data_IF_405908393627
#
_entry.id   IF_405908393627
#
_cell.length_a   1.000
_cell.length_b   1.000
_cell.length_c   1.000
_cell.angle_alpha   90.00
_cell.angle_beta   90.00
_cell.angle_gamma   90.00
#
_symmetry.space_group_name_H-M   'P 1'
#
loop_
_entity.id
_entity.type
_entity.pdbx_description
1 polymer ?
#
# COMPACT_ATOMS: atom_id res chain seq x y z
N UNK A 1 51.24 19.38 -52.93
CA UNK A 1 51.46 20.14 -51.93
C UNK A 1 49.94 20.07 -51.00
N UNK A 2 49.48 19.54 -50.22
CA UNK A 2 48.59 19.51 -49.17
C UNK A 2 48.70 20.84 -48.37
N UNK A 3 47.84 21.81 -48.65
CA UNK A 3 48.11 23.04 -47.42
C UNK A 3 47.15 22.95 -46.28
N UNK A 4 48.14 22.71 -45.61
CA UNK A 4 48.15 22.28 -43.81
C UNK A 4 46.87 23.69 -43.36
N UNK A 5 45.48 23.46 -43.41
CA UNK A 5 44.65 24.58 -43.32
C UNK A 5 44.84 24.21 -41.48
N UNK A 6 44.92 25.45 -40.65
CA UNK A 6 45.38 25.67 -39.54
C UNK A 6 44.75 24.75 -38.62
N UNK A 7 44.39 23.82 -37.84
CA UNK A 7 43.50 22.90 -37.09
C UNK A 7 43.13 23.86 -36.00
N UNK A 8 41.58 23.81 -35.81
CA UNK A 8 41.17 24.14 -34.99
C UNK A 8 41.13 24.27 -32.86
N UNK A 9 40.73 24.24 -32.78
CA UNK A 9 40.71 24.23 -31.46
C UNK A 9 40.34 23.39 -30.82
N UNK A 10 39.80 22.01 -31.27
CA UNK A 10 39.77 20.84 -31.53
C UNK A 10 40.61 19.72 -31.84
N UNK A 11 40.94 20.62 -33.04
CA UNK A 11 41.85 19.63 -33.59
C UNK A 11 43.39 19.67 -33.33
N UNK A 12 44.40 20.94 -32.50
CA UNK A 12 45.01 21.14 -32.00
C UNK A 12 45.07 19.99 -30.35
N UNK A 13 43.88 19.93 -29.63
CA UNK A 13 43.90 19.25 -28.80
C UNK A 13 43.80 17.58 -29.21
N UNK A 14 43.63 17.04 -30.01
CA UNK A 14 43.61 15.91 -30.64
C UNK A 14 44.81 15.81 -31.06
N UNK A 15 46.13 16.60 -31.73
CA UNK A 15 47.01 15.82 -31.94
C UNK A 15 48.20 16.14 -30.75
N UNK A 16 47.85 16.81 -29.59
CA UNK A 16 48.84 16.75 -28.31
C UNK A 16 48.16 15.87 -27.54
N UNK A 17 47.28 14.93 -27.89
CA UNK A 17 46.89 13.62 -27.10
C UNK A 17 47.37 12.33 -27.70
N UNK A 18 46.85 12.29 -29.14
CA UNK A 18 47.12 11.01 -29.97
C UNK A 18 48.32 10.56 -30.06
N UNK A 19 49.67 10.92 -29.42
CA UNK A 19 50.87 10.26 -29.47
C UNK A 19 50.89 10.57 -27.87
N UNK A 20 50.03 10.87 -26.94
CA UNK A 20 50.55 11.02 -25.43
C UNK A 20 50.57 9.37 -24.33
N UNK A 21 51.26 8.75 -24.24
CA UNK A 21 51.70 7.70 -23.44
C UNK A 21 50.51 8.04 -22.20
N UNK A 22 49.60 8.87 -22.32
CA UNK A 22 48.32 9.20 -20.99
C UNK A 22 47.36 8.75 -21.56
N UNK A 23 47.19 8.77 -22.86
CA UNK A 23 45.80 8.89 -23.39
C UNK A 23 45.33 7.19 -23.83
N UNK A 24 46.25 5.80 -23.80
CA UNK A 24 45.64 4.79 -23.10
C UNK A 24 45.13 4.43 -22.24
N UNK A 25 45.97 5.39 -21.10
CA UNK A 25 45.57 5.06 -19.67
C UNK A 25 44.13 5.74 -19.30
N UNK A 26 44.08 6.88 -20.00
CA UNK A 26 42.78 7.56 -19.82
C UNK A 26 41.45 6.70 -20.25
N UNK A 27 41.97 6.16 -21.36
CA UNK A 27 41.42 5.33 -22.11
C UNK A 27 40.47 4.10 -21.75
N UNK A 28 42.02 3.49 -20.46
CA UNK A 28 41.61 2.18 -19.83
C UNK A 28 40.66 2.65 -18.28
N UNK A 29 41.15 3.82 -17.62
CA UNK A 29 40.42 4.15 -16.74
C UNK A 29 38.53 4.26 -16.90
N UNK A 30 38.78 5.39 -18.05
CA UNK A 30 37.37 5.58 -18.40
C UNK A 30 36.28 4.36 -19.18
N UNK A 31 36.97 3.08 -19.32
CA UNK A 31 36.27 2.04 -20.02
C UNK A 31 36.20 1.43 -18.48
N UNK A 32 37.15 1.02 -17.31
CA UNK A 32 36.81 0.59 -15.89
C UNK A 32 36.08 1.23 -15.29
N UNK A 33 35.45 2.64 -15.02
CA UNK A 33 34.62 3.50 -14.48
C UNK A 33 33.67 3.03 -15.27
N UNK A 34 33.33 3.00 -16.32
CA UNK A 34 32.18 2.71 -17.38
C UNK A 34 31.54 1.35 -16.55
N UNK A 35 32.76 -0.05 -16.72
CA UNK A 35 32.16 -1.09 -16.10
C UNK A 35 31.50 -0.61 -14.98
N UNK A 36 32.37 -0.49 -14.06
CA UNK A 36 31.76 0.15 -12.71
C UNK A 36 30.39 0.57 -12.56
N UNK A 37 30.47 1.73 -13.05
CA UNK A 37 29.30 2.66 -13.25
C UNK A 37 28.05 1.58 -13.58
N UNK A 38 28.15 0.83 -14.45
CA UNK A 38 27.08 -0.56 -14.94
C UNK A 38 26.72 -0.94 -13.94
N UNK A 39 27.57 -1.69 -13.41
CA UNK A 39 27.49 -2.70 -12.14
C UNK A 39 26.74 -2.31 -10.50
N UNK A 40 27.20 -0.71 -10.54
CA UNK A 40 26.88 0.03 -9.08
C UNK A 40 24.87 0.78 -9.80
N UNK A 41 24.75 1.14 -10.69
CA UNK A 41 23.40 2.06 -10.93
C UNK A 41 22.47 0.67 -10.77
N UNK A 42 21.40 1.02 -9.95
CA UNK A 42 20.33 0.80 -10.23
C UNK A 42 19.64 0.02 -10.98
N UNK A 43 18.97 -0.72 -11.54
CA UNK A 43 17.90 -1.14 -13.06
C UNK A 43 16.71 -0.89 -12.27
N UNK A 44 15.99 0.53 -13.05
CA UNK A 44 14.43 0.95 -12.26
C UNK A 44 13.86 0.97 -14.03
N UNK A 45 12.49 0.10 -13.65
CA UNK A 45 11.37 0.17 -15.11
C UNK A 45 11.02 1.36 -15.50
N UNK A 46 10.79 2.29 -14.33
CA UNK A 46 10.20 3.60 -14.57
C UNK A 46 11.15 4.48 -13.85
N UNK A 47 12.27 5.88 -14.67
CA UNK A 47 12.91 6.67 -13.72
C UNK A 47 12.47 7.49 -12.82
N UNK A 48 13.04 7.56 -11.94
CA UNK A 48 12.77 8.59 -10.79
C UNK A 48 12.46 10.17 -11.00
N UNK A 49 11.33 10.14 -10.91
CA UNK A 49 11.14 11.56 -10.82
C UNK A 49 10.57 11.67 -9.68
N UNK A 50 11.34 13.03 -9.41
CA UNK A 50 10.95 13.87 -7.92
C UNK A 50 10.00 14.44 -7.60
N UNK A 51 8.60 13.77 -7.53
CA UNK A 51 7.07 14.61 -7.52
C UNK A 51 6.78 13.54 -6.32
N UNK A 52 6.39 15.27 -5.20
CA UNK A 52 6.06 15.02 -4.25
C UNK A 52 4.44 15.01 -4.34
N UNK A 53 4.05 14.14 -3.76
CA UNK A 53 2.27 13.54 -3.66
C UNK A 53 1.90 13.11 -2.51
N UNK A 54 0.66 13.43 -2.00
CA UNK A 54 -0.37 13.05 -0.91
C UNK A 54 -1.53 13.04 -1.06
N UNK A 55 -1.92 11.80 -0.44
CA UNK A 55 -3.55 11.84 -0.42
C UNK A 55 -3.88 12.16 0.80
N UNK A 56 -5.20 12.78 0.82
CA UNK A 56 -5.91 13.15 2.10
C UNK A 56 -7.19 13.32 2.16
N UNK A 57 -7.67 11.80 3.25
CA UNK A 57 -8.64 11.17 3.41
C UNK A 57 -9.13 11.79 4.40
N UNK A 58 -10.65 12.08 4.01
CA UNK A 58 -11.82 12.72 4.96
C UNK A 58 -13.25 11.79 5.11
N UNK A 59 -13.19 11.01 5.78
CA UNK A 59 -14.39 10.09 6.12
C UNK A 59 -15.44 11.68 6.48
N UNK A 60 -16.88 10.91 6.13
CA UNK A 60 -18.10 11.55 6.30
C UNK A 60 -19.00 10.22 6.44
N UNK A 61 -19.25 9.92 7.53
CA UNK A 61 -20.23 8.48 7.22
C UNK A 61 -21.56 8.77 7.05
N UNK A 62 -22.22 8.07 6.32
CA UNK A 62 -24.00 8.13 5.97
C UNK A 62 -23.85 9.62 4.99
N UNK A 63 -23.10 10.28 4.38
CA UNK A 63 -23.16 11.41 3.11
C UNK A 63 -22.91 10.10 2.19
N UNK A 64 -24.21 11.41 1.04
CA UNK A 64 -23.98 11.22 -0.28
C UNK A 64 -22.76 11.59 -0.75
N UNK A 65 -22.33 11.04 -1.93
CA UNK A 65 -20.81 11.79 -2.71
C UNK A 65 -21.20 13.15 -2.96
N UNK A 66 -22.59 13.99 -3.12
CA UNK A 66 -22.43 15.17 -3.62
C UNK A 66 -22.73 15.98 -2.39
N UNK A 67 -23.16 15.65 -1.02
CA UNK A 67 -22.74 16.24 -0.03
C UNK A 67 -21.10 15.92 0.15
N UNK A 68 -20.48 15.15 0.68
CA UNK A 68 -18.92 14.71 0.29
C UNK A 68 -18.16 15.71 -0.51
N UNK A 69 -19.23 16.00 -1.70
CA UNK A 69 -18.03 17.32 -2.65
C UNK A 69 -18.43 18.35 -2.35
N UNK A 70 -19.83 18.87 -1.77
CA UNK A 70 -20.20 20.29 -1.36
C UNK A 70 -19.65 20.63 -0.38
N UNK A 71 -19.62 19.60 1.12
CA UNK A 71 -19.00 20.12 2.19
C UNK A 71 -17.77 19.59 2.71
N UNK A 72 -17.31 18.59 1.80
CA UNK A 72 -15.67 18.67 2.36
C UNK A 72 -14.93 18.82 0.91
N UNK A 73 -15.39 18.26 -0.10
CA UNK A 73 -14.19 17.97 -1.34
C UNK A 73 -13.85 19.69 -1.87
N UNK A 74 -14.76 20.31 -2.00
CA UNK A 74 -14.75 21.80 -2.67
C UNK A 74 -14.15 22.91 -1.57
N UNK A 75 -14.66 22.89 -0.24
CA UNK A 75 -14.09 23.34 0.91
C UNK A 75 -12.61 23.23 0.98
N UNK A 76 -12.43 22.24 1.02
CA UNK A 76 -10.50 21.24 1.12
C UNK A 76 -9.90 21.38 -0.08
N UNK A 77 -10.39 21.50 -1.17
CA UNK A 77 -9.51 21.96 -2.34
C UNK A 77 -8.65 23.41 -2.90
N UNK A 78 -9.91 24.20 -2.56
CA UNK A 78 -9.66 25.59 -2.08
C UNK A 78 -8.36 26.28 -1.37
N UNK A 79 -8.61 25.27 0.02
CA UNK A 79 -7.79 25.45 1.18
C UNK A 79 -5.94 24.82 0.85
N UNK A 80 -6.37 23.62 0.02
CA UNK A 80 -5.35 23.43 -0.60
C UNK A 80 -4.12 23.54 -1.32
N UNK A 81 -4.90 24.18 -2.52
CA UNK A 81 -4.64 25.15 -3.32
C UNK A 81 -3.95 26.68 -3.02
N UNK A 82 -4.27 27.15 -1.80
CA UNK A 82 -3.54 28.12 -1.69
C UNK A 82 -1.76 27.66 -0.73
N UNK A 83 -1.46 26.36 -1.22
CA UNK A 83 -0.20 25.79 -0.62
C UNK A 83 0.63 26.19 -1.34
N UNK A 84 1.51 26.95 -1.05
CA UNK A 84 2.91 27.39 -2.13
C UNK A 84 3.65 25.94 -2.90
N UNK A 85 3.81 25.83 -4.50
CA UNK A 85 4.20 24.35 -4.84
C UNK A 85 3.23 23.17 -5.47
N UNK A 86 2.33 23.51 -4.92
CA UNK A 86 1.33 22.48 -5.95
C UNK A 86 0.61 22.90 -7.16
N UNK A 87 0.86 21.69 -8.19
CA UNK A 87 0.32 21.96 -9.30
C UNK A 87 -0.90 21.57 -9.86
N UNK A 88 -1.37 20.07 -9.22
CA UNK A 88 -2.52 19.77 -8.90
C UNK A 88 -3.28 19.62 -7.88
N UNK A 89 -4.60 19.44 -7.59
CA UNK A 89 -5.10 18.80 -6.51
C UNK A 89 -6.20 18.35 -7.42
N UNK A 90 -6.41 16.92 -7.02
CA UNK A 90 -7.37 15.82 -7.85
C UNK A 90 -8.46 15.75 -6.66
N UNK A 91 -9.73 15.45 -6.72
CA UNK A 91 -10.71 14.92 -5.52
C UNK A 91 -11.56 14.22 -6.36
N UNK A 92 -12.07 13.04 -5.27
CA UNK A 92 -12.96 12.21 -5.88
C UNK A 92 -13.84 11.94 -4.41
N UNK A 93 -15.15 12.15 -4.75
CA UNK A 93 -16.14 12.65 -3.72
C UNK A 93 -16.93 10.81 -3.81
N UNK A 94 -16.84 10.18 -2.50
CA UNK A 94 -17.81 8.67 -2.67
C UNK A 94 -18.43 9.17 -1.16
N UNK A 95 -19.50 8.57 -1.36
CA UNK A 95 -20.26 7.74 -0.49
C UNK A 95 -19.82 7.68 0.96
N UNK A 96 -19.86 8.61 2.03
CA UNK A 96 -19.32 8.28 3.25
C UNK A 96 -17.33 8.57 3.54
N UNK A 97 -17.07 9.20 1.93
CA UNK A 97 -15.33 9.93 2.25
C UNK A 97 -15.02 10.52 0.89
N UNK A 98 -13.86 11.49 1.37
CA UNK A 98 -13.60 12.33 0.04
C UNK A 98 -12.55 11.92 0.14
N UNK A 99 -11.49 11.92 -1.09
CA UNK A 99 -10.51 11.56 -1.06
C UNK A 99 -9.58 12.75 -2.24
N UNK A 100 -8.61 13.56 -1.48
CA UNK A 100 -7.49 14.48 -2.24
C UNK A 100 -6.21 14.00 -2.47
N UNK A 101 -6.13 14.02 -3.81
CA UNK A 101 -4.85 13.76 -4.13
C UNK A 101 -4.02 14.98 -4.81
N UNK A 102 -2.91 15.55 -3.65
CA UNK A 102 -2.01 16.91 -3.59
C UNK A 102 -0.83 15.90 -4.66
N UNK A 103 -0.61 16.87 -5.84
CA UNK A 103 0.38 16.62 -6.81
C UNK A 103 1.16 18.24 -6.40
N UNK A 104 2.63 18.54 -6.12
CA UNK A 104 3.28 19.17 -5.94
C UNK A 104 4.30 19.63 -7.59
N UNK A 105 4.77 20.48 -7.58
CA UNK A 105 5.81 20.78 -8.95
C UNK A 105 7.13 19.71 -8.64
N UNK A 106 7.44 19.61 -9.60
CA UNK A 106 8.81 19.08 -9.90
C UNK A 106 10.22 19.18 -9.28
N UNK A 107 10.88 18.93 -8.35
CA UNK A 107 11.99 19.44 -7.62
C UNK A 107 11.39 20.19 -6.29
N UNK A 108 9.76 20.11 -5.73
CA UNK A 108 9.93 20.51 -4.10
C UNK A 108 10.10 19.63 -3.62
N UNK A 109 10.77 19.81 -2.50
CA UNK A 109 11.53 18.85 -1.57
C UNK A 109 10.46 18.00 -0.90
N UNK A 110 10.42 16.84 -0.61
CA UNK A 110 9.62 16.60 0.00
C UNK A 110 9.05 17.01 1.13
N UNK A 111 10.00 17.09 2.47
CA UNK A 111 9.74 16.68 3.59
C UNK A 111 9.22 18.03 4.06
N UNK A 112 9.65 19.60 3.16
CA UNK A 112 8.82 20.86 3.43
C UNK A 112 7.60 20.74 3.13
N UNK A 113 7.41 20.45 1.75
CA UNK A 113 6.33 20.16 0.99
C UNK A 113 4.93 19.33 2.13
N UNK A 114 5.25 18.35 2.45
CA UNK A 114 4.43 17.22 3.61
C UNK A 114 4.25 18.25 4.91
N UNK A 115 5.14 18.69 5.77
CA UNK A 115 4.82 19.57 6.70
C UNK A 115 3.97 20.71 6.23
N UNK A 116 4.22 21.77 5.41
CA UNK A 116 2.79 22.57 4.57
C UNK A 116 1.64 22.35 4.60
N UNK A 117 1.86 20.80 4.11
CA UNK A 117 0.35 19.87 3.81
C UNK A 117 -0.77 19.63 5.26
N UNK A 118 0.48 19.19 5.96
CA UNK A 118 -0.06 18.84 7.20
C UNK A 118 -0.47 20.37 8.18
N UNK A 119 0.17 21.29 7.86
CA UNK A 119 -0.28 22.40 8.43
C UNK A 119 -1.49 23.37 7.95
N UNK A 120 -1.51 23.24 6.62
CA UNK A 120 -2.59 23.72 6.11
C UNK A 120 -4.03 22.55 6.29
N UNK A 121 -3.83 21.41 6.11
CA UNK A 121 -5.07 20.35 6.78
C UNK A 121 -5.41 20.59 8.22
N UNK A 122 -4.54 20.99 8.96
CA UNK A 122 -4.71 20.78 10.36
C UNK A 122 -4.70 22.11 11.25
N UNK A 123 -4.03 23.07 10.83
CA UNK A 123 -4.13 24.48 11.29
C UNK A 123 -5.26 25.22 10.99
N UNK A 124 -6.07 25.12 9.33
CA UNK A 124 -7.09 25.64 8.98
C UNK A 124 -8.01 24.98 8.71
N UNK A 125 -9.09 24.45 10.30
CA UNK A 125 -10.32 23.27 10.12
C UNK A 125 -11.41 24.02 10.18
N UNK A 126 -11.30 25.66 9.68
CA UNK A 126 -12.26 26.36 9.71
C UNK A 126 -13.59 26.07 8.33
N UNK A 127 -12.90 25.44 7.36
CA UNK A 127 -13.93 24.99 6.43
C UNK A 127 -14.63 23.38 6.88
N UNK A 128 -14.08 23.22 8.11
CA UNK A 128 -15.31 21.94 8.18
C UNK A 128 -16.09 22.34 9.03
N UNK A 129 -17.51 22.32 8.80
CA UNK A 129 -18.94 22.72 9.28
C UNK A 129 -18.53 21.99 11.13
N UNK A 130 -18.97 22.14 12.33
CA UNK A 130 -19.13 21.40 13.47
C UNK A 130 -20.22 20.81 13.41
N UNK A 131 -20.22 19.11 13.74
CA UNK A 131 -21.65 18.87 14.65
C UNK A 131 -22.29 18.06 13.53
N UNK A 132 -21.81 18.21 12.19
CA UNK A 132 -22.25 17.12 11.20
C UNK A 132 -21.55 15.92 10.58
N UNK A 133 -20.83 15.70 11.37
CA UNK A 133 -19.85 14.25 11.67
C UNK A 133 -19.05 14.01 10.41
N UNK A 134 -18.67 15.18 9.96
CA UNK A 134 -17.34 15.04 9.48
C UNK A 134 -15.84 14.07 9.96
N UNK A 135 -15.20 13.37 9.64
CA UNK A 135 -14.13 13.20 10.50
C UNK A 135 -12.97 13.93 10.17
N UNK A 136 -11.79 13.30 11.17
CA UNK A 136 -10.26 13.69 10.96
C UNK A 136 -9.70 13.76 9.77
N UNK A 137 -9.38 14.35 9.16
CA UNK A 137 -8.60 14.61 7.68
C UNK A 137 -7.21 13.27 8.11
N UNK A 138 -7.08 12.71 7.13
CA UNK A 138 -5.88 11.56 7.23
C UNK A 138 -4.78 11.41 6.21
N UNK A 139 -3.98 12.24 6.43
CA UNK A 139 -3.05 12.72 5.06
C UNK A 139 -1.83 11.73 4.87
N UNK A 140 -1.71 10.89 4.00
CA UNK A 140 -1.13 9.66 3.15
C UNK A 140 0.15 10.35 2.31
N UNK A 141 1.25 10.53 2.87
CA UNK A 141 2.42 11.03 1.64
C UNK A 141 2.93 9.39 0.80
N UNK A 142 2.46 10.38 -0.44
CA UNK A 142 2.76 9.25 -1.78
C UNK A 142 4.42 9.56 -2.51
N UNK A 143 4.71 9.04 -2.94
CA UNK A 143 6.18 8.67 -4.03
C UNK A 143 5.98 7.56 -4.99
N UNK A 144 6.82 7.80 -5.53
CA UNK A 144 6.70 6.56 -6.95
C UNK A 144 7.48 5.34 -6.01
N UNK A 145 8.31 5.41 -5.33
CA UNK A 145 8.70 3.75 -4.60
C UNK A 145 7.57 3.41 -3.44
N UNK A 146 6.22 3.89 -3.90
CA UNK A 146 5.15 3.39 -3.31
C UNK A 146 4.30 2.15 -4.37
N UNK A 147 5.02 2.02 -5.66
CA UNK A 147 4.37 1.82 -6.73
C UNK A 147 4.79 0.12 -6.52
N UNK A 148 4.58 -1.41 -6.28
CA UNK A 148 4.62 -1.94 -6.20
C UNK A 148 5.58 -2.49 -7.01
N UNK A 149 7.08 -2.81 -6.78
CA UNK A 149 8.08 -3.02 -8.25
C UNK A 149 7.55 -5.19 -8.60
N UNK A 150 6.99 -6.24 -7.14
CA UNK A 150 6.29 -7.03 -7.61
C UNK A 150 4.80 -7.66 -7.25
N UNK A 151 3.81 -8.29 -7.85
CA UNK A 151 2.56 -8.53 -7.26
C UNK A 151 2.85 -10.26 -7.50
N UNK A 152 2.52 -10.66 -5.92
CA UNK A 152 2.45 -12.23 -6.10
C UNK A 152 0.86 -12.76 -6.07
N UNK A 153 0.13 -13.50 -6.69
CA UNK A 153 -1.32 -13.57 -6.87
C UNK A 153 -1.51 -15.42 -6.51
N UNK A 154 -1.62 -15.37 -5.48
CA UNK A 154 -1.81 -16.85 -4.35
C UNK A 154 -3.79 -17.24 -5.01
N UNK A 155 -3.73 -18.36 -4.99
CA UNK A 155 -5.36 -18.94 -5.62
C UNK A 155 -5.09 -20.13 -5.81
N UNK A 156 -6.24 -20.92 -5.63
CA UNK A 156 -5.93 -22.53 -5.85
C UNK A 156 -7.33 -22.87 -6.32
N UNK A 157 -7.62 -24.06 -6.91
CA UNK A 157 -8.06 -25.13 -7.68
C UNK A 157 -9.50 -25.83 -6.36
N UNK A 158 -8.84 -25.67 -5.36
CA UNK A 158 -9.40 -26.34 -4.46
C UNK A 158 -11.00 -25.64 -4.13
N UNK A 159 -12.22 -25.97 -4.15
CA UNK A 159 -13.28 -25.14 -3.73
C UNK A 159 -13.44 -24.77 -2.28
N UNK A 160 -12.74 -25.29 -1.61
CA UNK A 160 -12.92 -25.80 -0.32
C UNK A 160 -11.57 -24.30 0.37
N UNK A 161 -11.41 -23.83 -0.38
CA UNK A 161 -10.51 -22.45 0.12
C UNK A 161 -10.71 -21.58 -0.41
N UNK A 162 -10.79 -20.96 0.79
CA UNK A 162 -11.50 -19.29 0.29
C UNK A 162 -10.98 -18.43 0.28
N UNK A 163 -11.10 -17.39 -0.17
CA UNK A 163 -10.18 -15.64 -0.08
C UNK A 163 -9.52 -15.63 0.82
N UNK A 164 -10.29 -16.12 2.30
CA UNK A 164 -9.61 -15.93 3.92
C UNK A 164 -8.98 -17.08 3.81
N UNK A 165 -8.56 -17.98 3.98
CA UNK A 165 -7.66 -18.93 3.52
C UNK A 165 -6.66 -18.97 3.03
N UNK A 166 -6.70 -18.38 1.79
CA UNK A 166 -5.60 -17.88 1.12
C UNK A 166 -4.76 -16.08 1.86
N UNK A 167 -5.63 -15.53 2.40
CA UNK A 167 -5.17 -14.36 3.05
C UNK A 167 -4.32 -14.72 3.72
N UNK A 168 -4.17 -16.19 5.00
CA UNK A 168 -4.11 -15.85 6.07
C UNK A 168 -2.80 -16.59 5.90
N UNK A 169 -2.46 -17.62 4.46
CA UNK A 169 -0.98 -17.73 3.64
C UNK A 169 -0.05 -16.65 3.44
N UNK A 170 -1.45 -15.57 2.75
CA UNK A 170 -0.58 -14.05 2.11
C UNK A 170 0.03 -13.25 3.65
N UNK A 171 -0.85 -12.90 4.95
CA UNK A 171 -0.32 -12.17 5.28
C UNK A 171 1.11 -13.22 6.20
N UNK A 172 1.29 -14.47 6.34
CA UNK A 172 2.63 -14.96 6.49
C UNK A 172 3.49 -14.38 5.64
N UNK A 173 3.39 -15.10 4.29
CA UNK A 173 4.27 -14.89 3.36
C UNK A 173 4.74 -12.90 3.35
N UNK A 174 3.74 -11.91 3.37
CA UNK A 174 4.07 -10.78 4.10
C UNK A 174 5.53 -10.80 5.07
N UNK A 175 5.13 -11.47 5.89
CA UNK A 175 6.56 -11.44 7.24
C UNK A 175 8.00 -12.04 6.60
N UNK A 176 7.68 -13.07 5.92
CA UNK A 176 8.62 -13.60 4.81
C UNK A 176 9.43 -12.81 4.19
N UNK A 177 8.73 -12.14 3.01
CA UNK A 177 9.41 -11.39 2.03
C UNK A 177 9.49 -9.73 2.85
N UNK A 178 9.26 -9.51 4.20
CA UNK A 178 9.53 -8.43 4.65
C UNK A 178 10.68 -8.26 4.92
N UNK A 179 11.75 -10.04 4.95
CA UNK A 179 12.88 -10.11 5.42
C UNK A 179 13.99 -9.80 4.48
N UNK A 180 13.43 -9.82 3.22
CA UNK A 180 13.91 -9.55 2.34
C UNK A 180 15.17 -8.20 2.00
N UNK A 181 16.20 -8.33 1.46
CA UNK A 181 16.94 -6.70 1.77
C UNK A 181 16.48 -5.63 0.61
N UNK A 182 16.00 -4.43 1.08
CA UNK A 182 15.52 -3.51 -0.01
C UNK A 182 14.07 -3.27 -0.11
N UNK A 183 13.41 -4.44 0.29
CA UNK A 183 11.54 -4.07 0.40
C UNK A 183 11.88 -3.17 1.57
N UNK A 184 10.37 -2.00 1.05
CA UNK A 184 9.40 -1.15 2.12
C UNK A 184 8.48 -1.78 2.97
N UNK A 185 7.93 -1.71 1.84
CA UNK A 185 6.10 -2.47 2.55
C UNK A 185 6.04 -3.60 1.44
N UNK A 186 5.50 -4.40 2.06
CA UNK A 186 5.05 -5.50 1.44
C UNK A 186 3.48 -5.52 2.31
N UNK A 187 2.64 -5.94 1.88
CA UNK A 187 0.89 -5.69 2.22
C UNK A 187 0.10 -6.43 1.28
N UNK A 188 -0.75 -6.91 1.77
CA UNK A 188 -2.02 -7.80 1.06
C UNK A 188 -3.39 -6.95 0.70
N UNK A 189 -3.75 -7.23 -0.88
CA UNK A 189 -5.06 -6.84 -1.63
C UNK A 189 -5.98 -7.70 -1.27
N UNK A 190 -7.11 -7.67 -1.65
CA UNK A 190 -8.09 -8.78 -1.53
C UNK A 190 -8.57 -9.45 -0.33
N UNK A 191 -8.06 -9.14 0.64
CA UNK A 191 -7.67 -10.12 1.61
C UNK A 191 -9.04 -9.79 3.21
N UNK A 192 -9.80 -10.76 2.70
CA UNK A 192 -11.10 -10.62 3.83
C UNK A 192 -10.89 -10.65 5.51
N UNK A 193 -11.03 -9.45 6.45
CA UNK A 193 -10.18 -9.82 7.17
C UNK A 193 -11.74 -10.81 8.55
N UNK A 194 -11.60 -11.80 9.36
CA UNK A 194 -12.21 -12.04 9.93
C UNK A 194 -12.66 -11.02 10.77
N UNK A 195 -14.59 -11.28 11.03
CA UNK A 195 -15.18 -10.48 11.88
C UNK A 195 -16.33 -11.58 12.63
N UNK A 196 -17.47 -10.79 13.30
CA UNK A 196 -18.50 -11.27 14.44
C UNK A 196 -19.08 -10.66 13.44
N UNK A 197 -20.66 -11.19 12.97
CA UNK A 197 -21.23 -10.71 12.21
C UNK A 197 -22.79 -11.08 13.15
N UNK A 198 -23.12 -9.40 12.96
CA UNK A 198 -24.44 -9.29 13.89
C UNK A 198 -26.15 -8.97 13.39
N UNK A 199 -26.35 -9.92 12.95
CA UNK A 199 -27.47 -9.64 11.52
C UNK A 199 -28.75 -9.52 12.55
N UNK A 200 -29.67 -8.35 12.62
CA UNK A 200 -30.46 -7.54 13.94
C UNK A 200 -32.10 -8.04 12.80
N UNK A 201 -32.56 -8.61 13.87
CA UNK A 201 -33.84 -8.90 13.41
C UNK A 201 -35.29 -7.57 13.74
N UNK A 202 -35.38 -6.94 12.76
CA UNK A 202 -35.93 -5.33 12.92
C UNK A 202 -37.58 -5.92 13.49
N UNK A 203 -37.96 -7.30 13.54
CA UNK A 203 -39.40 -7.57 14.17
C UNK A 203 -39.25 -7.84 15.58
N UNK A 204 -38.08 -8.38 15.72
CA UNK A 204 -37.64 -8.79 17.46
C UNK A 204 -37.35 -7.36 18.18
N UNK A 205 -36.39 -6.48 17.48
CA UNK A 205 -36.14 -4.99 17.57
C UNK A 205 -37.36 -4.47 18.28
N UNK A 206 -38.10 -4.38 17.90
CA UNK A 206 -39.86 -3.54 17.16
C UNK A 206 -40.14 -4.23 18.71
N UNK A 207 -40.34 -5.53 18.67
CA UNK A 207 -41.50 -6.62 19.91
C UNK A 207 -40.26 -6.09 21.62
N UNK A 208 -39.06 -5.74 21.57
CA UNK A 208 -38.07 -5.52 22.79
C UNK A 208 -38.17 -3.94 23.17
N UNK A 209 -39.37 -2.98 22.03
CA UNK A 209 -38.72 -1.90 21.95
C UNK A 209 -37.54 -0.94 22.02
N UNK A 210 -36.28 -1.58 21.53
CA UNK A 210 -35.15 -1.34 20.95
C UNK A 210 -34.96 -0.87 19.82
N UNK A 211 -34.13 -0.17 19.90
CA UNK A 211 -33.58 0.68 18.23
C UNK A 211 -32.16 0.29 18.24
N UNK A 212 -31.99 0.28 16.84
CA UNK A 212 -30.66 -0.13 15.82
C UNK A 212 -28.94 0.94 16.62
N UNK A 213 -29.86 1.76 17.17
CA UNK A 213 -28.68 3.17 18.04
C UNK A 213 -28.45 2.69 19.68
N UNK A 214 -29.29 1.99 20.29
CA UNK A 214 -29.23 1.70 21.55
C UNK A 214 -28.37 0.13 21.71
N UNK A 215 -28.56 -0.65 20.38
CA UNK A 215 -27.56 -1.54 20.19
C UNK A 215 -26.58 -1.82 20.03
N UNK A 216 -26.12 -0.53 19.05
CA UNK A 216 -24.60 0.17 19.05
C UNK A 216 -23.95 0.81 19.96
N UNK A 217 -24.70 1.53 20.72
CA UNK A 217 -24.43 1.95 21.84
C UNK A 217 -23.99 1.13 22.75
N UNK A 218 -24.96 -0.17 23.00
CA UNK A 218 -24.93 -1.16 23.94
C UNK A 218 -22.93 -2.33 23.72
N UNK A 219 -23.04 -2.60 22.35
CA UNK A 219 -21.81 -2.77 21.98
C UNK A 219 -20.58 -1.77 22.09
N UNK A 220 -20.44 -0.95 21.49
CA UNK A 220 -19.47 -0.05 21.68
C UNK A 220 -19.38 0.51 23.78
N UNK A 221 -20.43 0.02 24.31
CA UNK A 221 -19.86 0.69 26.08
C UNK A 221 -19.35 -0.59 26.10
N UNK A 222 -19.70 -2.00 26.10
CA UNK A 222 -19.31 -3.16 26.30
C UNK A 222 -18.10 -3.86 25.94
N UNK A 223 -17.40 -3.27 24.64
CA UNK A 223 -16.33 -3.48 24.20
C UNK A 223 -15.20 -2.70 24.56
N UNK A 224 -14.86 -2.47 25.72
CA UNK A 224 -13.92 -1.63 26.30
C UNK A 224 -13.13 -2.28 27.69
N UNK A 225 -11.93 -2.01 27.65
CA UNK A 225 -11.63 -1.77 28.95
C UNK A 225 -10.48 -0.91 29.37
N UNK A 226 -10.82 -0.78 30.89
CA UNK A 226 -10.54 0.59 31.48
C UNK A 226 -9.59 0.63 32.22
N UNK A 227 -8.80 0.91 33.03
CA UNK A 227 -7.49 0.75 34.19
C UNK A 227 -8.98 2.17 35.11
N UNK A 228 -8.91 1.68 36.03
CA UNK A 228 -9.73 1.82 36.95
C UNK A 228 -9.34 2.48 38.19
N UNK A 229 -7.87 2.29 38.36
CA UNK A 229 -7.19 2.67 39.60
C UNK A 229 -6.16 1.37 40.34
N UNK A 230 -5.37 1.41 41.48
CA UNK A 230 -4.27 0.86 41.53
C UNK A 230 -4.51 0.13 42.80
N UNK A 231 -4.85 -1.00 43.10
CA UNK A 231 -5.03 -1.84 44.67
C UNK A 231 -3.50 -1.42 44.96
N UNK A 232 -3.23 -0.46 46.11
CA UNK A 232 -1.98 -0.82 47.07
C UNK A 232 -2.20 -1.33 47.85
N UNK A 233 -1.33 -2.44 48.22
CA UNK A 233 -1.07 -3.74 49.32
C UNK A 233 0.80 -3.23 49.83
N UNK A 234 0.41 -4.16 50.38
CA UNK A 234 2.06 -4.34 51.53
C UNK A 234 3.06 -5.33 50.54
N UNK A 235 2.41 -5.72 49.40
CA UNK A 235 3.39 -6.35 48.22
C UNK A 235 3.53 -5.20 47.26
N UNK A 236 3.11 -4.02 47.03
CA UNK A 236 3.08 -3.54 46.05
C UNK A 236 1.73 -3.01 45.61
N UNK A 237 1.67 -2.38 44.04
CA UNK A 237 0.67 -1.63 43.18
C UNK A 237 0.46 -2.73 42.48
N UNK A 238 -1.38 -3.28 42.42
CA UNK A 238 -1.76 -3.96 41.56
C UNK A 238 -2.68 -3.63 40.71
N UNK A 239 -2.41 -3.03 39.07
CA UNK A 239 -3.32 -2.47 38.30
C UNK A 239 -5.00 -2.71 38.38
N UNK A 240 -5.81 -2.17 38.39
CA UNK A 240 -7.14 -2.56 38.74
C UNK A 240 -8.38 -2.64 37.10
N UNK A 241 -8.26 -3.13 36.54
CA UNK A 241 -9.19 -3.00 34.99
C UNK A 241 -10.45 -3.39 35.21
N UNK A 242 -10.96 -2.75 34.77
CA UNK A 242 -13.34 -2.82 34.57
C UNK A 242 -13.30 -2.81 33.23
N UNK A 243 -13.94 -3.72 33.02
CA UNK A 243 -14.24 -4.03 31.68
C UNK A 243 -12.84 -4.92 30.96
N UNK A 244 -13.37 -5.51 29.90
CA UNK A 244 -12.67 -6.33 28.70
C UNK A 244 -13.49 -6.31 27.49
N UNK A 245 -12.32 -6.33 26.73
CA UNK A 245 -13.10 -6.74 25.07
C UNK A 245 -13.48 -7.99 25.05
N UNK A 246 -14.64 -7.81 24.07
CA UNK A 246 -15.60 -9.11 23.36
C UNK A 246 -14.71 -9.66 22.48
N UNK A 247 -14.24 -11.13 22.82
CA UNK A 247 -13.17 -12.02 22.38
C UNK A 247 -13.59 -13.35 21.49
N UNK A 248 -15.10 -13.34 21.79
CA UNK A 248 -15.70 -14.72 20.98
C UNK A 248 -17.19 -14.19 20.76
N UNK A 249 -17.64 -15.43 19.80
CA UNK A 249 -18.88 -14.80 19.29
C UNK A 249 -20.04 -15.04 20.58
N UNK A 250 -20.05 -15.84 21.15
CA UNK A 250 -20.99 -16.39 22.19
C UNK A 250 -20.39 -14.85 23.60
N UNK A 251 -19.47 -14.19 23.68
CA UNK A 251 -19.18 -12.99 24.39
C UNK A 251 -20.55 -11.64 24.07
N UNK A 252 -20.37 -11.91 22.32
CA UNK A 252 -21.33 -10.61 21.57
C UNK A 252 -22.60 -10.88 22.01
N UNK A 253 -22.71 -12.55 21.90
CA UNK A 253 -24.27 -13.35 21.78
C UNK A 253 -25.09 -13.00 23.33
N UNK A 254 -24.02 -13.09 24.30
CA UNK A 254 -24.75 -13.10 25.86
C UNK A 254 -24.42 -11.30 26.20
N UNK A 255 -24.40 -10.37 25.32
CA UNK A 255 -24.23 -8.86 26.00
C UNK A 255 -25.40 -8.65 26.35
N UNK A 256 -25.27 -7.71 27.56
CA UNK A 256 -27.30 -7.43 27.88
C UNK A 256 -27.10 -5.76 27.03
N UNK A 257 -28.24 -5.58 25.65
CA UNK A 257 -28.28 -4.46 24.98
C UNK A 257 -29.72 -3.66 25.63
N UNK A 258 -30.25 -4.32 26.27
CA UNK A 258 -31.39 -3.34 27.15
C UNK A 258 -32.25 -4.10 28.35
N UNK A 259 -33.54 -3.16 28.90
CA UNK A 259 -34.67 -4.07 29.68
C UNK A 259 -35.96 -4.26 28.89
N UNK A 260 -36.18 -5.11 29.22
CA UNK A 260 -38.01 -5.46 28.78
C UNK A 260 -38.29 -6.01 30.05
N UNK A 261 -39.66 -5.39 30.72
CA UNK A 261 -40.01 -5.45 31.61
C UNK A 261 -39.78 -5.83 33.05
N UNK A 262 -38.45 -5.32 33.46
CA UNK A 262 -37.37 -5.84 34.38
C UNK A 262 -36.12 -6.97 34.06
N UNK A 263 -36.63 -7.18 33.28
CA UNK A 263 -35.98 -8.85 32.63
C UNK A 263 -34.22 -7.83 31.24
N UNK A 264 -33.67 -8.39 31.68
CA UNK A 264 -32.18 -8.30 30.73
C UNK A 264 -32.67 -8.90 29.50
N UNK A 265 -32.14 -8.09 28.31
CA UNK A 265 -32.60 -8.30 26.68
C UNK A 265 -31.20 -9.02 26.39
N UNK A 266 -30.67 -9.82 26.02
CA UNK A 266 -29.08 -10.23 25.15
C UNK A 266 -29.44 -9.79 23.89
N UNK A 267 -28.25 -9.67 23.16
CA UNK A 267 -28.31 -9.66 21.67
C UNK A 267 -28.68 -10.52 20.89
N UNK A 268 -28.54 -11.71 21.70
CA UNK A 268 -29.03 -13.32 20.78
C UNK A 268 -30.46 -12.93 20.84
N UNK A 269 -31.38 -12.07 21.49
CA UNK A 269 -32.92 -12.27 21.48
C UNK A 269 -33.25 -11.47 20.29
N UNK A 270 -32.17 -10.61 19.79
CA UNK A 270 -32.31 -9.75 18.62
C UNK A 270 -31.97 -9.88 17.26
N UNK A 271 -30.83 -10.45 17.45
CA UNK A 271 -30.01 -10.32 16.29
C UNK A 271 -29.03 -12.21 16.29
N UNK A 272 -29.11 -12.45 14.85
CA UNK A 272 -28.36 -13.81 14.60
C UNK A 272 -26.92 -13.76 14.67
N UNK A 273 -26.52 -14.01 15.53
CA UNK A 273 -24.77 -13.74 15.56
C UNK A 273 -23.74 -14.96 15.35
N UNK A 274 -23.12 -14.71 14.32
CA UNK A 274 -22.57 -15.72 13.58
C UNK A 274 -20.54 -14.98 13.09
N UNK A 275 -19.72 -16.24 13.51
CA UNK A 275 -18.45 -16.07 12.63
C UNK A 275 -18.63 -15.87 11.33
N UNK A 276 -18.24 -14.93 10.47
CA UNK A 276 -17.70 -14.75 9.15
C UNK A 276 -17.08 -13.99 8.79
N UNK A 277 -17.00 -13.26 7.58
CA UNK A 277 -15.91 -12.45 7.13
C UNK A 277 -16.03 -11.14 6.57
N UNK A 278 -15.77 -10.15 7.26
CA UNK A 278 -16.41 -8.60 6.97
C UNK A 278 -16.67 -8.44 5.60
N UNK A 279 -17.74 -7.77 5.04
CA UNK A 279 -18.24 -7.34 3.99
C UNK A 279 -17.24 -7.15 3.04
N UNK A 280 -16.76 -7.48 2.07
CA UNK A 280 -15.42 -7.37 0.85
C UNK A 280 -16.19 -6.09 0.50
N UNK A 281 -15.39 -5.10 0.10
CA UNK A 281 -15.24 -3.88 -0.39
C UNK A 281 -14.23 -4.22 -1.38
N UNK A 282 -12.95 -4.96 -1.48
CA UNK A 282 -12.31 -5.34 -2.55
C UNK A 282 -11.77 -6.76 -2.85
N UNK A 283 -12.27 -7.18 -4.20
CA UNK A 283 -12.17 -8.62 -4.61
C UNK A 283 -10.54 -8.62 -5.85
N UNK A 284 -9.81 -9.77 -5.26
CA UNK A 284 -9.02 -10.22 -6.25
C UNK A 284 -9.59 -11.43 -6.86
N UNK A 285 -9.22 -11.43 -8.17
CA UNK A 285 -9.75 -13.30 -9.34
C UNK A 285 -8.62 -13.34 -10.05
N UNK A 286 -7.83 -14.31 -9.82
CA UNK A 286 -7.30 -14.99 -11.24
C UNK A 286 -7.87 -16.10 -12.39
N UNK A 287 -7.02 -15.39 -13.23
CA UNK A 287 -7.91 -16.32 -14.33
C UNK A 287 -6.94 -16.64 -15.48
N UNK A 288 -6.48 -17.72 -15.96
CA UNK A 288 -5.39 -17.42 -16.69
C UNK A 288 -6.02 -17.45 -18.18
N UNK A 289 -5.30 -16.69 -19.22
CA UNK A 289 -5.42 -17.08 -20.74
C UNK A 289 -5.28 -18.45 -21.21
N UNK A 290 -6.01 -18.76 -22.45
CA UNK A 290 -6.23 -19.71 -23.20
C UNK A 290 -4.67 -20.13 -23.42
N UNK A 291 -4.65 -21.54 -23.16
CA UNK A 291 -3.20 -22.11 -23.19
C UNK A 291 -2.09 -21.74 -22.35
N UNK A 292 -2.49 -21.00 -21.04
CA UNK A 292 -2.06 -21.09 -19.51
C UNK A 292 -2.69 -21.81 -18.95
N UNK A 293 -1.41 -22.21 -17.74
CA UNK A 293 -1.70 -23.07 -16.97
C UNK A 293 -2.35 -22.06 -15.81
N UNK A 294 -4.11 -22.58 -15.47
CA UNK A 294 -4.52 -21.97 -14.51
C UNK A 294 -5.35 -22.09 -14.11
N UNK A 295 -6.68 -21.50 -13.03
CA UNK A 295 -7.73 -22.19 -12.42
C UNK A 295 -8.41 -22.95 -13.33
N UNK A 296 -9.14 -24.08 -13.16
CA UNK A 296 -10.04 -25.63 -13.81
C UNK A 296 -11.37 -24.91 -14.06
N UNK A 297 -11.67 -23.79 -13.16
CA UNK A 297 -12.84 -22.97 -13.57
C UNK A 297 -13.09 -21.81 -14.41
N UNK A 298 -11.63 -21.21 -14.90
CA UNK A 298 -11.19 -20.57 -15.56
C UNK A 298 -11.11 -18.83 -15.19
N UNK A 299 -11.65 -18.68 -13.86
CA UNK A 299 -11.82 -17.88 -12.94
C UNK A 299 -11.50 -18.61 -11.39
N UNK A 300 -10.99 -17.93 -10.38
CA UNK A 300 -10.54 -18.47 -9.05
C UNK A 300 -10.58 -17.23 -8.02
N UNK A 301 -11.08 -17.25 -7.03
CA UNK A 301 -11.07 -16.33 -5.68
C UNK A 301 -9.68 -16.02 -5.60
N UNK A 302 -8.55 -15.12 -5.77
CA UNK A 302 -7.44 -14.86 -5.27
C UNK A 302 -7.28 -13.42 -4.68
N UNK A 303 -6.30 -13.80 -3.59
CA UNK A 303 -5.54 -12.66 -2.96
C UNK A 303 -4.17 -12.29 -3.66
N UNK A 304 -3.79 -10.47 -3.87
CA UNK A 304 -2.40 -10.52 -4.31
C UNK A 304 -1.82 -9.69 -3.05
N UNK A 305 -0.38 -10.36 -3.12
CA UNK A 305 0.51 -9.69 -2.39
C UNK A 305 1.75 -9.04 -2.90
N UNK A 306 1.23 -7.75 -2.71
CA UNK A 306 2.34 -6.67 -3.20
C UNK A 306 3.76 -5.66 -2.55
N UNK A 307 4.83 -5.66 -3.23
CA UNK A 307 6.06 -5.71 -2.66
C UNK A 307 6.34 -4.47 -3.09
N UNK A 308 6.47 -3.52 -2.51
CA UNK A 308 7.32 -2.21 -2.52
C UNK A 308 8.62 -1.99 -2.24
N UNK A 309 9.92 -1.50 -3.00
CA UNK A 309 10.97 -1.70 -2.84
C UNK A 309 11.29 0.09 -2.14
N UNK A 310 12.17 0.16 -0.90
CA UNK A 310 13.32 1.28 -0.60
C UNK A 310 13.59 2.08 -1.58
N UNK A 311 13.68 3.98 -1.22
CA UNK A 311 14.18 4.42 -2.49
C UNK A 311 15.63 4.43 -2.98
N UNK A 312 16.13 4.02 -4.47
CA UNK A 312 17.67 3.91 -4.76
C UNK A 312 17.76 2.35 -4.61
N UNK A 313 16.83 1.61 -4.28
CA UNK A 313 17.37 -0.05 -3.97
C UNK A 313 17.09 -0.19 -5.39
N UNK A 314 17.76 -1.47 -6.41
CA UNK A 314 17.60 -2.32 -7.29
C UNK A 314 16.89 -3.17 -7.16
N UNK A 315 15.65 -2.46 -8.37
CA UNK A 315 14.44 -3.26 -8.57
C UNK A 315 14.68 -4.95 -8.71
N UNK A 316 15.78 -5.14 -9.87
CA UNK A 316 15.90 -6.48 -10.44
C UNK A 316 16.59 -7.41 -9.03
N UNK A 317 17.24 -6.79 -8.26
CA UNK A 317 17.50 -7.70 -7.17
C UNK A 317 17.30 -8.16 -6.12
N UNK A 318 16.03 -7.47 -5.76
CA UNK A 318 14.78 -7.36 -4.98
C UNK A 318 14.09 -8.12 -5.61
N UNK A 319 13.20 -8.93 -6.63
CA UNK A 319 12.59 -9.21 -7.49
C UNK A 319 12.88 -10.36 -7.58
N UNK A 320 14.20 -11.06 -7.65
CA UNK A 320 15.61 -12.20 -7.63
C UNK A 320 15.54 -12.44 -6.87
N UNK A 321 15.77 -11.95 -5.39
CA UNK A 321 15.93 -12.27 -4.03
C UNK A 321 14.46 -13.14 -3.32
N UNK A 322 13.03 -12.08 -3.80
CA UNK A 322 12.12 -12.61 -3.76
C UNK A 322 11.74 -13.72 -4.24
N UNK A 323 12.03 -13.89 -5.43
CA UNK A 323 12.02 -15.08 -5.89
C UNK A 323 12.60 -16.54 -5.70
N UNK A 324 13.61 -16.29 -5.42
CA UNK A 324 14.39 -17.10 -4.82
C UNK A 324 14.31 -17.59 -3.32
N UNK A 325 13.82 -16.80 -2.41
CA UNK A 325 13.33 -17.09 -0.93
C UNK A 325 11.54 -17.63 -1.10
N UNK A 326 10.51 -17.11 -2.27
CA UNK A 326 9.49 -18.33 -2.39
C UNK A 326 9.31 -19.59 -2.50
N UNK A 327 11.00 -19.89 -3.59
CA UNK A 327 11.21 -21.41 -4.02
C UNK A 327 11.14 -22.03 -2.52
N UNK A 328 11.98 -21.44 -1.40
CA UNK A 328 12.36 -22.18 -0.43
C UNK A 328 11.06 -21.85 0.69
N UNK A 329 10.11 -21.37 0.17
CA UNK A 329 8.83 -21.06 1.17
C UNK A 329 7.49 -22.24 0.85
N UNK A 330 7.50 -22.80 -0.28
CA UNK A 330 6.97 -23.81 -0.92
C UNK A 330 6.87 -25.45 0.32
N UNK A 331 5.83 -25.52 0.61
CA UNK A 331 5.60 -26.84 1.47
C UNK A 331 6.20 -26.34 3.05
N UNK A 332 6.47 -25.13 3.62
CA UNK A 332 6.28 -24.64 4.52
C UNK A 332 5.47 -23.28 5.12
N UNK A 333 5.60 -22.68 4.39
CA UNK A 333 4.64 -21.22 4.45
C UNK A 333 3.12 -21.55 3.50
N UNK A 334 3.74 -21.89 1.96
CA UNK A 334 2.89 -22.13 1.18
C UNK A 334 2.23 -23.05 1.13
N UNK A 335 1.03 -24.09 1.35
CA UNK A 335 0.78 -25.33 1.71
C UNK A 335 0.39 -25.66 0.40
N UNK A 336 0.53 -27.26 -0.02
CA UNK A 336 0.10 -27.90 -0.67
C UNK A 336 -1.43 -27.23 -1.39
N UNK A 337 -1.79 -27.28 -2.59
CA UNK A 337 -3.13 -27.29 -3.42
C UNK A 337 -3.06 -25.00 -3.14
N UNK A 338 -2.15 -23.73 -2.51
CA UNK A 338 -1.98 -23.16 -2.71
C UNK A 338 -1.06 -22.94 -4.25
N UNK A 339 -1.30 -22.31 -5.31
CA UNK A 339 -1.14 -21.56 -5.92
C UNK A 339 -0.60 -20.44 -6.01
N UNK A 340 1.22 -19.91 -6.13
CA UNK A 340 1.30 -18.83 -6.39
C UNK A 340 2.41 -18.18 -7.49
N UNK A 341 1.38 -17.12 -8.28
CA UNK A 341 2.18 -16.59 -9.58
C UNK A 341 2.69 -15.27 -9.07
N UNK A 342 3.78 -15.10 -9.86
CA UNK A 342 3.97 -13.73 -10.26
C UNK A 342 3.49 -12.79 -11.04
N UNK A 343 2.21 -11.80 -11.31
CA UNK A 343 1.80 -11.37 -12.15
C UNK A 343 2.29 -9.57 -12.28
N UNK A 344 3.16 -9.35 -11.63
CA UNK A 344 3.90 -8.18 -12.07
C UNK A 344 5.22 -8.71 -11.29
N UNK A 345 6.23 -8.07 -12.29
CA UNK A 345 7.72 -8.54 -12.30
C UNK A 345 8.32 -6.82 -12.66
N UNK A 346 8.49 -6.10 -12.04
CA UNK A 346 9.14 -4.78 -12.91
C UNK A 346 10.60 -4.79 -12.60
N UNK A 347 11.49 -5.54 -11.71
CA UNK A 347 12.96 -5.82 -11.61
C UNK A 347 13.13 -6.63 -12.93
N UNK A 348 12.16 -7.44 -12.92
CA UNK A 348 12.46 -8.44 -14.99
C UNK A 348 12.58 -7.16 -15.61
N UNK A 349 11.74 -6.94 -15.73
CA UNK A 349 11.40 -5.63 -17.17
C UNK A 349 12.65 -4.63 -17.37
N UNK A 350 12.87 -4.30 -15.40
CA UNK A 350 14.11 -3.35 -15.76
C UNK A 350 15.48 -4.04 -16.17
N UNK A 351 15.57 -4.88 -15.65
CA UNK A 351 16.96 -5.99 -16.22
C UNK A 351 16.80 -5.64 -17.38
N UNK A 352 15.69 -6.37 -18.29
CA UNK A 352 15.37 -6.97 -19.33
C UNK A 352 15.14 -5.66 -20.39
N UNK A 353 15.01 -4.20 -20.21
CA UNK A 353 15.41 -3.10 -20.74
C UNK A 353 16.91 -2.71 -20.63
N UNK A 354 17.47 -2.96 -19.44
CA UNK A 354 18.76 -2.35 -19.20
C UNK A 354 19.75 -2.85 -20.29
N UNK A 355 19.85 -4.41 -19.97
CA UNK A 355 21.02 -5.42 -20.74
C UNK A 355 20.17 -5.04 -22.71
N UNK A 356 19.21 -4.74 -22.70
CA UNK A 356 18.96 -4.43 -24.53
C UNK A 356 19.28 -3.15 -24.88
N UNK A 357 19.58 -1.78 -23.60
CA UNK A 357 20.08 -0.71 -23.89
C UNK A 357 21.64 -0.84 -24.10
N UNK A 358 22.05 -1.75 -23.04
CA UNK A 358 23.62 -2.08 -22.93
C UNK A 358 24.30 -2.53 -24.58
N UNK A 359 23.19 -3.93 -24.85
CA UNK A 359 23.82 -4.28 -26.47
C UNK A 359 23.98 -3.67 -27.17
N UNK A 360 22.62 -2.37 -27.16
CA UNK A 360 22.53 -2.05 -28.36
C UNK A 360 24.04 -0.47 -28.30
N UNK A 361 24.07 -0.39 -27.17
CA UNK A 361 25.69 0.78 -26.99
C UNK A 361 26.97 -0.12 -27.46
N UNK A 362 26.77 -1.33 -27.17
CA UNK A 362 28.13 -2.02 -27.72
C UNK A 362 28.03 -2.26 -28.94
N UNK A 363 26.90 -2.37 -29.52
CA UNK A 363 26.83 -2.87 -31.21
C UNK A 363 27.41 -1.32 -31.75
N UNK A 364 26.92 -0.27 -31.57
CA UNK A 364 27.10 1.44 -31.91
C UNK A 364 28.54 1.67 -31.98
N UNK A 365 29.03 0.99 -30.74
CA UNK A 365 29.77 1.81 -30.18
C UNK A 365 31.25 0.78 -31.00
N UNK A 366 31.26 -0.33 -31.06
CA UNK A 366 31.77 -1.36 -32.19
C UNK A 366 31.78 -0.97 -33.46
N UNK A 367 30.55 -0.48 -34.40
CA UNK A 367 30.27 -0.30 -35.13
C UNK A 367 31.37 1.16 -35.92
N UNK A 368 31.49 1.91 -34.40
CA UNK A 368 32.22 3.38 -34.88
C UNK A 368 33.55 2.98 -34.79
N UNK A 369 33.80 1.94 -34.66
CA UNK A 369 35.48 1.61 -33.89
C UNK A 369 36.09 0.80 -35.18
N UNK A 370 35.59 -0.18 -35.94
CA UNK A 370 35.64 -0.40 -37.02
C UNK A 370 35.80 -0.06 -38.28
#
# INVERSE_FOLDING_TARGET
MATDAPLGISGRLAKRFQNNPLTPILAILGLLLGLVAVLITPQEEEPQIDVTMANVFVPFPGASSKQVEQLVSFPLEKKLSEIEGIKHVYSISRPGMAVLTVEYTVGVERQPAIVRLYNQVYSNQDWMPPGIGIGQPLVKPKGIDDVPVMALTLWSDDPGKSAYDLAQVAHSLETELKRVPGTRDVYTIGAPSQAVTVELDPGRLSAYNLSVHEVSQALQASNQARHVGDRVSAAGATPVQAGQFLASTRDVADLVIGLSGNQPVLLSDVARIGQGIEPVTQTVWHGAPAGRSGPASGIAPAVTVAVAKKPGSNAADITQAISARLQGLRGQVIPEGVNVEITRDYGQSAADKASKLIQKLIFATGSVVL
#
